data_IF_241346757774
#
_entry.id   IF_241346757774
#
_cell.length_a   1.000
_cell.length_b   1.000
_cell.length_c   1.000
_cell.angle_alpha   90.00
_cell.angle_beta   90.00
_cell.angle_gamma   90.00
#
_symmetry.space_group_name_H-M   'P 1'
#
loop_
_entity.id
_entity.type
_entity.pdbx_description
1 polymer ?
#
# COMPACT_ATOMS: atom_id res chain seq x y z
N UNK A 1 2.59 -17.56 1.38
CA UNK A 1 2.18 -17.90 2.42
C UNK A 1 3.49 -17.71 3.46
N UNK A 2 2.87 -17.75 4.92
CA UNK A 2 4.05 -18.29 5.97
C UNK A 2 3.97 -19.98 6.46
N UNK A 3 2.23 -20.41 6.49
CA UNK A 3 1.69 -21.63 6.50
C UNK A 3 0.47 -22.00 6.21
N UNK A 4 0.27 -22.53 5.07
CA UNK A 4 -0.92 -22.92 4.20
C UNK A 4 -1.60 -23.81 5.46
N UNK A 5 -1.13 -24.57 5.76
CA UNK A 5 -1.68 -25.94 6.73
C UNK A 5 -2.58 -25.68 8.10
N UNK A 6 -1.60 -24.57 8.12
CA UNK A 6 -2.01 -23.90 9.88
C UNK A 6 -3.56 -23.50 9.74
N UNK A 7 -4.22 -23.78 10.55
CA UNK A 7 -5.66 -22.53 10.70
C UNK A 7 -5.84 -21.38 11.76
N UNK A 8 -4.24 -21.38 12.24
CA UNK A 8 -3.91 -20.58 12.92
C UNK A 8 -2.60 -19.84 13.12
N UNK A 9 -2.22 -18.76 12.75
CA UNK A 9 -0.46 -18.68 13.01
C UNK A 9 -0.17 -17.34 13.73
N UNK A 10 0.67 -17.59 14.92
CA UNK A 10 0.93 -16.50 15.52
C UNK A 10 2.36 -15.88 14.84
N UNK A 11 2.12 -14.41 14.98
CA UNK A 11 3.63 -13.64 14.92
C UNK A 11 3.41 -12.50 15.42
N UNK A 12 4.92 -11.90 15.38
CA UNK A 12 5.04 -10.98 16.30
C UNK A 12 5.51 -9.63 15.08
N UNK A 13 4.74 -8.51 15.22
CA UNK A 13 4.94 -7.26 14.48
C UNK A 13 5.63 -6.20 14.89
N UNK A 14 5.79 -5.57 14.81
CA UNK A 14 6.48 -4.22 15.88
C UNK A 14 6.50 -4.16 17.56
N UNK A 15 6.68 -5.00 18.59
CA UNK A 15 6.76 -5.39 19.23
C UNK A 15 5.15 -5.92 20.17
N UNK A 16 4.64 -6.16 18.98
CA UNK A 16 3.08 -6.69 19.43
C UNK A 16 2.93 -8.10 18.40
N UNK A 17 2.18 -8.82 19.34
CA UNK A 17 2.01 -10.77 19.03
C UNK A 17 0.32 -10.44 18.59
N UNK A 18 0.36 -11.15 17.67
CA UNK A 18 -0.58 -11.57 16.64
C UNK A 18 -1.23 -12.95 16.30
N UNK A 19 -2.25 -13.42 16.31
CA UNK A 19 -2.72 -14.34 16.68
C UNK A 19 -4.12 -14.37 15.37
N UNK A 20 -3.74 -14.71 14.44
CA UNK A 20 -4.41 -14.71 12.74
C UNK A 20 -4.98 -16.35 12.44
N UNK A 21 -6.17 -16.48 12.46
CA UNK A 21 -6.70 -17.60 12.04
C UNK A 21 -7.02 -17.21 10.18
N UNK A 22 -6.76 -18.62 9.59
CA UNK A 22 -6.75 -18.78 8.20
C UNK A 22 -7.71 -19.95 8.09
N UNK A 23 -8.05 -20.10 7.19
CA UNK A 23 -8.77 -20.62 6.37
C UNK A 23 -8.33 -21.88 5.17
N UNK A 24 -7.75 -23.13 6.10
CA UNK A 24 -7.12 -23.67 5.12
C UNK A 24 -7.85 -24.90 4.34
N UNK A 25 -8.67 -25.22 4.50
CA UNK A 25 -10.13 -25.72 3.54
C UNK A 25 -10.79 -24.87 2.75
N UNK A 26 -10.44 -23.79 2.36
CA UNK A 26 -11.04 -22.60 1.80
C UNK A 26 -9.84 -22.45 0.54
N UNK A 27 -8.80 -22.18 1.04
CA UNK A 27 -7.16 -22.24 0.06
C UNK A 27 -7.52 -23.69 -0.50
N UNK A 28 -7.38 -24.97 -0.08
CA UNK A 28 -7.71 -26.01 -1.16
C UNK A 28 -9.01 -26.34 -1.80
N UNK A 29 -10.27 -25.39 -2.14
CA UNK A 29 -11.50 -25.63 -2.85
C UNK A 29 -10.91 -25.15 -3.82
N UNK A 30 -12.42 -25.76 -4.43
CA UNK A 30 -12.51 -25.88 -6.48
C UNK A 30 -13.13 -24.64 -6.72
N UNK A 31 -13.14 -23.14 -5.92
CA UNK A 31 -14.08 -22.12 -6.31
C UNK A 31 -13.14 -21.56 -7.18
N UNK A 32 -14.76 -21.03 -8.08
CA UNK A 32 -13.94 -19.62 -9.60
C UNK A 32 -13.37 -18.78 -9.08
N UNK A 33 -13.94 -18.33 -7.73
CA UNK A 33 -13.32 -16.88 -7.12
C UNK A 33 -12.10 -17.68 -6.59
N UNK A 34 -10.65 -17.25 -6.84
CA UNK A 34 -9.52 -17.52 -6.23
C UNK A 34 -9.50 -17.66 -4.90
N UNK A 35 -8.88 -18.66 -4.08
CA UNK A 35 -8.72 -18.88 -3.09
C UNK A 35 -7.82 -18.30 -2.29
N UNK A 36 -6.94 -17.93 -2.54
CA UNK A 36 -5.75 -16.89 -2.06
C UNK A 36 -5.65 -16.43 -1.24
N UNK A 37 -6.53 -15.53 -0.75
CA UNK A 37 -7.23 -14.83 0.31
C UNK A 37 -7.66 -15.39 1.80
N UNK A 38 -7.53 -16.41 1.81
CA UNK A 38 -7.93 -17.61 3.07
C UNK A 38 -6.47 -17.27 4.01
N UNK A 39 -5.46 -16.77 3.66
CA UNK A 39 -3.92 -17.21 4.25
C UNK A 39 -3.54 -16.14 4.52
N UNK A 40 -2.94 -16.10 5.72
CA UNK A 40 -0.95 -15.30 5.80
C UNK A 40 -0.01 -15.21 4.60
N UNK A 41 0.12 -13.99 3.91
CA UNK A 41 0.89 -14.02 2.85
C UNK A 41 2.48 -13.17 3.53
N UNK A 42 3.65 -13.86 2.92
CA UNK A 42 5.13 -13.66 3.84
C UNK A 42 4.81 -11.73 3.40
N UNK A 43 4.55 -11.60 1.96
CA UNK A 43 4.69 -10.06 1.76
C UNK A 43 3.87 -9.39 2.35
N UNK A 44 2.77 -9.58 3.05
CA UNK A 44 1.92 -9.11 4.03
C UNK A 44 2.62 -8.80 4.99
N UNK A 45 2.93 -10.32 5.94
CA UNK A 45 3.75 -9.80 7.14
C UNK A 45 5.42 -9.15 6.85
N UNK A 46 5.48 -9.33 5.86
CA UNK A 46 7.06 -8.36 5.84
C UNK A 46 7.04 -6.95 5.46
N UNK A 47 5.72 -6.86 5.01
CA UNK A 47 5.02 -5.06 4.54
C UNK A 47 4.82 -4.61 6.02
N UNK A 48 3.76 -5.25 6.84
CA UNK A 48 3.08 -4.99 8.38
C UNK A 48 4.66 -4.74 9.06
N UNK A 49 5.65 -5.40 9.07
CA UNK A 49 7.17 -5.60 9.80
C UNK A 49 7.65 -3.90 8.79
N UNK A 50 8.01 -3.35 8.03
CA UNK A 50 7.96 -2.21 7.31
C UNK A 50 7.32 -0.61 7.86
N UNK A 51 5.85 -1.33 7.72
CA UNK A 51 5.03 -0.16 8.15
C UNK A 51 5.02 -0.15 9.74
N UNK A 52 5.66 -0.99 10.64
CA UNK A 52 5.71 -0.95 12.24
C UNK A 52 7.17 -0.41 12.33
N UNK A 53 7.97 -0.27 11.66
CA UNK A 53 9.31 0.39 11.56
C UNK A 53 9.16 1.98 12.61
N UNK A 54 9.49 2.09 13.50
CA UNK A 54 9.65 3.81 14.05
C UNK A 54 9.90 5.10 13.55
N UNK A 55 10.74 4.51 12.71
CA UNK A 55 11.09 5.66 11.33
C UNK A 55 10.44 4.68 9.68
N UNK A 56 9.68 4.93 9.11
CA UNK A 56 8.99 4.87 8.42
C UNK A 56 9.11 5.82 7.64
N UNK A 57 9.66 5.74 6.31
CA UNK A 57 9.76 6.70 4.98
C UNK A 57 8.73 7.31 4.76
N UNK A 58 7.50 7.10 4.52
CA UNK A 58 6.65 7.37 3.85
C UNK A 58 5.68 8.20 4.96
N UNK A 59 5.64 8.42 6.59
CA UNK A 59 5.59 8.94 7.49
C UNK A 59 6.56 9.89 7.38
N UNK A 60 7.92 9.80 7.47
CA UNK A 60 9.23 10.63 7.23
C UNK A 60 9.27 11.71 6.32
N UNK A 61 8.74 11.48 5.07
CA UNK A 61 9.22 12.42 3.71
C UNK A 61 7.28 12.95 3.82
N UNK A 62 6.22 12.54 4.62
CA UNK A 62 5.24 13.40 4.32
C UNK A 62 4.10 12.84 3.99
N UNK A 63 4.55 11.53 2.99
CA UNK A 63 3.55 10.77 2.10
C UNK A 63 2.35 10.66 2.67
N UNK A 64 2.69 10.12 3.79
CA UNK A 64 1.40 9.56 4.58
C UNK A 64 1.74 10.46 6.19
N UNK A 65 0.52 10.44 6.58
CA UNK A 65 0.68 11.35 7.66
C UNK A 65 -1.11 11.16 8.47
N UNK A 66 -1.50 11.52 9.61
CA UNK A 66 -2.17 11.41 10.27
C UNK A 66 -3.82 11.95 9.57
N UNK A 67 -3.88 12.60 8.59
CA UNK A 67 -4.81 13.13 8.03
C UNK A 67 -5.12 12.12 6.54
N UNK A 68 -4.56 11.18 6.17
CA UNK A 68 -4.01 10.59 5.08
C UNK A 68 -5.42 9.22 5.14
N UNK A 69 -5.93 9.38 4.37
CA UNK A 69 -7.13 8.22 3.57
C UNK A 69 -6.28 6.67 3.14
N UNK A 70 -6.61 5.81 3.35
CA UNK A 70 -5.56 4.77 2.45
C UNK A 70 -6.52 3.84 2.57
N UNK A 71 -6.77 3.26 1.24
CA UNK A 71 -7.54 2.04 0.59
C UNK A 71 -6.63 0.57 0.38
N UNK A 72 -6.80 -0.12 0.79
CA UNK A 72 -6.30 -1.85 1.05
C UNK A 72 -7.02 -2.41 -0.12
N UNK A 73 -6.16 -3.03 -0.93
CA UNK A 73 -7.01 -3.88 -1.88
C UNK A 73 -6.43 -5.19 -1.65
N UNK A 74 -7.06 -6.42 -1.38
CA UNK A 74 -6.61 -7.46 -1.61
C UNK A 74 -6.10 -7.86 -0.37
N UNK A 75 -6.65 -7.38 0.77
CA UNK A 75 -6.54 -7.68 2.32
C UNK A 75 -6.38 -9.09 2.89
N UNK A 76 -6.81 -9.82 2.20
CA UNK A 76 -7.11 -11.32 2.70
C UNK A 76 -7.84 -11.80 4.03
N UNK A 77 -7.55 -12.43 4.53
CA UNK A 77 -7.97 -12.66 6.36
C UNK A 77 -7.25 -12.09 7.32
N UNK A 78 -5.78 -11.65 6.71
CA UNK A 78 -5.32 -11.44 8.01
C UNK A 78 -5.52 -10.44 8.45
N UNK A 79 -5.46 -9.32 8.07
CA UNK A 79 -5.83 -8.12 9.01
C UNK A 79 -4.60 -7.39 9.88
N UNK A 80 -3.40 -7.64 9.19
CA UNK A 80 -2.38 -6.95 9.67
C UNK A 80 -2.00 -5.66 9.50
N UNK A 81 -2.10 -5.10 8.48
CA UNK A 81 -1.80 -3.86 8.12
C UNK A 81 -3.20 -2.82 8.43
N UNK A 82 -4.38 -3.19 8.76
CA UNK A 82 -5.40 -2.51 9.09
C UNK A 82 -4.65 -2.20 10.38
N UNK A 83 -4.74 -3.09 11.29
CA UNK A 83 -3.86 -3.08 12.78
C UNK A 83 -3.55 -2.08 12.93
N UNK A 84 -1.94 -1.90 12.35
CA UNK A 84 -1.17 -1.48 12.14
C UNK A 84 -0.43 0.41 11.54
N UNK A 85 -1.97 0.15 10.50
CA UNK A 85 -1.95 1.61 10.12
C UNK A 85 -3.12 2.68 10.53
N UNK A 86 -4.67 1.73 10.62
CA UNK A 86 -5.15 2.46 11.13
C UNK A 86 -5.13 3.74 12.21
N UNK A 87 -4.25 3.07 13.20
CA UNK A 87 -3.95 3.93 14.32
C UNK A 87 -3.31 5.22 13.87
N UNK A 88 -2.79 5.56 12.66
CA UNK A 88 -1.53 6.43 12.40
C UNK A 88 -1.94 7.32 11.06
N UNK A 89 -3.64 6.97 10.77
CA UNK A 89 -3.79 7.61 9.74
C UNK A 89 -5.26 8.36 9.49
N UNK A 90 -6.02 9.03 9.10
CA UNK A 90 -7.36 9.70 9.45
C UNK A 90 -8.21 9.02 9.00
N UNK A 91 -8.04 7.56 8.22
CA UNK A 91 -9.29 6.37 7.94
C UNK A 91 -8.44 5.62 7.01
N UNK A 92 -9.00 4.06 7.66
CA UNK A 92 -8.20 2.87 6.89
C UNK A 92 -9.49 2.21 6.25
N UNK A 93 -9.49 1.43 5.28
CA UNK A 93 -10.71 0.78 4.52
C UNK A 93 -9.65 -0.35 3.86
N UNK A 94 -10.22 -1.78 4.05
CA UNK A 94 -9.71 -2.96 4.27
C UNK A 94 -10.47 -3.72 2.83
N UNK A 95 -10.21 -4.08 2.38
CA UNK A 95 -10.96 -4.47 0.99
C UNK A 95 -10.27 -5.91 0.55
N UNK A 96 -11.28 -6.36 0.28
CA UNK A 96 -11.66 -7.99 -0.46
C UNK A 96 -12.34 -8.64 -0.74
N UNK A 97 -12.59 -9.85 -1.68
CA UNK A 97 -13.71 -10.58 -1.52
C UNK A 97 -14.98 -10.88 -0.38
N UNK A 98 -16.22 -10.54 -1.09
CA UNK A 98 -16.86 -11.31 0.29
C UNK A 98 -16.79 -12.37 0.46
N UNK A 99 -16.12 -13.30 0.38
CA UNK A 99 -15.93 -14.69 1.09
C UNK A 99 -14.70 -14.19 1.86
N UNK A 100 -14.07 -13.56 2.31
CA UNK A 100 -12.49 -13.32 3.09
C UNK A 100 -13.22 -12.54 4.37
N UNK A 101 -14.26 -11.05 4.02
CA UNK A 101 -14.52 -10.54 4.77
C UNK A 101 -15.06 -10.98 6.24
N UNK A 102 -15.88 -12.08 6.52
CA UNK A 102 -16.31 -12.05 7.91
C UNK A 102 -14.76 -12.60 8.69
N UNK A 103 -13.81 -13.48 8.49
CA UNK A 103 -13.05 -14.07 8.88
C UNK A 103 -11.52 -12.47 9.00
N UNK A 104 -11.75 -12.41 8.17
CA UNK A 104 -11.03 -11.16 7.96
C UNK A 104 -11.15 -9.87 9.20
N UNK A 105 -13.20 -9.63 9.49
CA UNK A 105 -13.09 -9.11 10.51
C UNK A 105 -13.01 -9.76 12.21
N UNK A 106 -13.32 -11.12 12.04
CA UNK A 106 -13.00 -11.75 13.04
C UNK A 106 -11.25 -11.82 13.61
N UNK A 107 -10.34 -11.51 12.98
CA UNK A 107 -9.33 -11.54 12.70
C UNK A 107 -8.99 -10.08 13.63
N UNK A 108 -9.09 -9.07 12.96
CA UNK A 108 -8.85 -7.53 13.22
C UNK A 108 -9.98 -7.66 14.73
N UNK A 109 -10.91 -7.92 14.93
CA UNK A 109 -11.88 -7.87 16.40
C UNK A 109 -10.66 -8.70 17.70
N UNK A 110 -10.67 -9.79 17.11
CA UNK A 110 -9.48 -10.67 18.24
C UNK A 110 -8.14 -9.33 18.27
N UNK A 111 -7.45 -9.14 17.12
CA UNK A 111 -5.59 -8.55 17.81
C UNK A 111 -6.44 -6.90 17.80
N UNK A 112 -7.35 -6.44 17.90
CA UNK A 112 -7.92 -5.13 18.11
C UNK A 112 -7.40 -4.72 19.62
N UNK A 113 -7.53 -5.61 20.47
CA UNK A 113 -7.81 -5.22 21.92
C UNK A 113 -6.31 -5.25 22.62
N UNK A 114 -5.34 -5.77 22.19
CA UNK A 114 -3.98 -6.27 22.67
C UNK A 114 -3.40 -4.50 23.15
N UNK A 115 -3.59 -3.80 22.64
CA UNK A 115 -3.29 -2.72 23.40
C UNK A 115 -3.69 -2.20 24.65
N UNK A 116 -4.11 -2.79 25.57
CA UNK A 116 -4.36 -3.04 27.27
C UNK A 116 -3.09 -3.67 27.50
N UNK A 117 -2.39 -3.19 28.35
CA UNK A 117 -1.57 -4.07 29.20
C UNK A 117 -1.99 -5.16 30.26
N UNK A 118 -2.17 -6.02 30.30
CA UNK A 118 -2.22 -6.83 31.33
C UNK A 118 -2.62 -6.72 32.97
N UNK A 119 -3.54 -5.49 33.49
CA UNK A 119 -3.84 -5.41 34.62
C UNK A 119 -4.83 -6.16 35.31
N UNK A 120 -4.23 -6.97 36.03
CA UNK A 120 -5.03 -7.62 37.14
C UNK A 120 -6.39 -8.66 36.70
N UNK A 121 -6.25 -9.86 36.81
CA UNK A 121 -7.03 -10.97 37.20
C UNK A 121 -8.11 -10.61 38.37
N UNK A 122 -9.53 -10.34 37.56
CA UNK A 122 -10.53 -10.29 38.60
C UNK A 122 -11.49 -11.36 38.20
N UNK A 123 -11.54 -12.23 39.32
CA UNK A 123 -13.24 -13.38 39.21
C UNK A 123 -14.45 -12.86 39.57
N UNK A 124 -15.43 -12.71 38.86
CA UNK A 124 -16.54 -13.61 39.07
C UNK A 124 -17.99 -13.15 38.26
N UNK A 125 -18.45 -14.50 38.12
CA UNK A 125 -19.97 -15.27 38.44
C UNK A 125 -20.70 -13.72 36.91
N UNK A 126 -21.16 -14.73 36.19
CA UNK A 126 -22.71 -14.99 35.51
C UNK A 126 -23.78 -14.06 36.15
N UNK A 127 -24.55 -13.36 35.33
CA UNK A 127 -25.82 -13.57 34.69
C UNK A 127 -26.25 -12.59 34.00
N UNK A 128 -27.10 -13.05 32.29
CA UNK A 128 -27.27 -12.78 31.20
C UNK A 128 -28.33 -11.29 31.32
N UNK A 129 -28.06 -10.80 29.78
CA UNK A 129 -28.80 -9.77 29.05
C UNK A 129 -28.05 -10.07 27.68
N UNK A 130 -29.16 -10.33 26.90
CA UNK A 130 -29.11 -9.75 25.34
C UNK A 130 -27.52 -8.61 25.01
N UNK A 131 -26.58 -9.21 24.31
CA UNK A 131 -26.01 -7.39 24.13
C UNK A 131 -27.02 -7.18 22.28
N UNK A 132 -27.50 -6.09 22.79
CA UNK A 132 -27.57 -5.03 21.78
C UNK A 132 -27.04 -4.49 21.26
N UNK A 133 -26.32 -4.77 20.10
CA UNK A 133 -25.04 -4.22 19.23
C UNK A 133 -24.83 -2.79 19.38
N UNK A 134 -24.48 -2.15 20.57
CA UNK A 134 -23.48 -0.97 20.85
C UNK A 134 -22.19 -1.25 21.04
N UNK A 135 -21.48 -0.47 20.04
CA UNK A 135 -20.36 0.54 20.55
C UNK A 135 -19.01 -0.59 20.45
N UNK A 136 -18.22 -0.72 19.34
CA UNK A 136 -16.75 -1.58 19.40
C UNK A 136 -16.01 0.06 19.42
N UNK A 137 -15.52 0.36 20.92
CA UNK A 137 -14.10 1.06 20.69
C UNK A 137 -13.16 0.45 20.13
N UNK A 138 -13.16 0.19 18.90
CA UNK A 138 -12.06 -0.24 18.18
C UNK A 138 -12.25 0.91 16.98
N UNK A 139 -10.44 1.79 16.85
CA UNK A 139 -10.67 3.37 16.52
C UNK A 139 -11.66 3.65 14.89
N UNK A 140 -12.56 4.20 15.19
CA UNK A 140 -13.77 4.35 14.53
C UNK A 140 -13.40 4.97 13.23
N UNK A 141 -12.09 5.04 12.71
CA UNK A 141 -11.73 5.09 11.57
C UNK A 141 -11.54 4.06 10.44
N UNK A 142 -11.28 2.60 11.07
CA UNK A 142 -11.40 1.29 10.23
C UNK A 142 -12.54 1.30 9.98
N UNK A 143 -12.22 0.55 8.66
CA UNK A 143 -13.86 -0.13 7.97
C UNK A 143 -12.98 -1.07 7.28
N UNK A 144 -14.07 -2.29 6.92
CA UNK A 144 -14.31 -3.35 5.97
C UNK A 144 -14.97 -3.49 5.53
N UNK A 145 -14.72 -3.65 4.07
CA UNK A 145 -15.60 -3.73 3.09
C UNK A 145 -15.53 -4.87 2.07
N UNK A 146 -16.35 -5.43 1.16
CA UNK A 146 -16.17 -6.37 -0.13
C UNK A 146 -16.37 -5.57 -1.13
N UNK A 147 -14.83 -5.78 -2.01
CA UNK A 147 -14.73 -5.22 -3.40
C UNK A 147 -14.21 -6.13 -4.41
N UNK A 148 -14.82 -6.21 -5.34
CA UNK A 148 -14.82 -7.35 -6.40
C UNK A 148 -14.42 -6.48 -7.77
N UNK A 149 -12.61 -6.57 -7.96
CA UNK A 149 -12.50 -5.53 -8.92
C UNK A 149 -12.84 -5.89 -10.41
N UNK A 150 -13.50 -7.20 -10.49
CA UNK A 150 -14.30 -7.98 -11.70
C UNK A 150 -15.80 -7.58 -11.76
N UNK A 151 -16.36 -7.16 -10.97
CA UNK A 151 -17.42 -7.62 -10.86
C UNK A 151 -18.45 -6.10 -10.19
N UNK A 152 -17.64 -5.43 -9.23
CA UNK A 152 -17.93 -4.12 -8.59
C UNK A 152 -18.13 -2.61 -9.34
N UNK A 153 -19.38 -2.03 -9.04
CA UNK A 153 -19.38 -0.58 -9.71
C UNK A 153 -18.18 0.39 -8.53
N UNK A 154 -16.90 0.62 -9.08
CA UNK A 154 -15.83 1.16 -8.11
C UNK A 154 -16.67 2.60 -7.52
N UNK A 155 -17.17 3.26 -8.97
CA UNK A 155 -17.66 4.58 -8.49
C UNK A 155 -18.68 4.39 -6.95
N UNK A 156 -20.05 3.50 -7.26
CA UNK A 156 -20.38 3.27 -6.06
C UNK A 156 -19.92 2.71 -5.00
N UNK A 157 -19.06 1.68 -5.14
CA UNK A 157 -18.34 1.33 -4.11
C UNK A 157 -17.60 2.70 -3.39
N UNK A 158 -16.80 3.15 -3.75
CA UNK A 158 -16.14 4.69 -3.59
C UNK A 158 -17.20 5.61 -2.68
N UNK A 159 -18.21 5.88 -3.15
CA UNK A 159 -19.35 6.57 -2.61
C UNK A 159 -20.27 6.22 -1.11
N UNK A 160 -19.97 4.71 -1.08
CA UNK A 160 -20.73 3.88 -0.12
C UNK A 160 -19.34 4.09 1.09
N UNK A 161 -18.39 4.54 0.91
CA UNK A 161 -17.23 3.91 2.14
C UNK A 161 -16.92 5.66 2.25
N UNK A 162 -17.48 6.69 1.60
CA UNK A 162 -16.90 7.60 1.71
C UNK A 162 -15.41 8.15 1.29
N UNK A 163 -15.29 7.33 0.06
CA UNK A 163 -14.07 7.78 -0.67
C UNK A 163 -14.36 8.18 -2.21
N UNK A 164 -15.34 9.11 -2.30
CA UNK A 164 -16.01 9.43 -3.69
C UNK A 164 -14.66 10.49 -3.89
N UNK A 165 -13.63 11.22 -2.51
CA UNK A 165 -12.76 12.16 -3.43
C UNK A 165 -11.24 11.62 -3.53
N UNK A 166 -11.46 9.78 -3.58
CA UNK A 166 -10.23 8.95 -3.68
C UNK A 166 -9.46 8.68 -2.15
N UNK A 167 -8.24 7.86 -2.38
CA UNK A 167 -7.73 7.85 -1.35
C UNK A 167 -6.31 8.48 -1.50
N UNK A 168 -5.44 9.02 -0.52
CA UNK A 168 -3.65 9.16 -0.30
C UNK A 168 -3.32 7.88 -0.85
N UNK A 169 -3.46 7.09 -0.16
CA UNK A 169 -2.59 5.25 -0.11
C UNK A 169 -3.48 4.80 -0.13
N UNK A 170 -3.38 3.84 -1.53
CA UNK A 170 -3.73 1.98 -2.36
C UNK A 170 -2.41 1.68 -1.71
N UNK A 171 -2.98 0.33 -1.35
CA UNK A 171 -1.85 -0.72 -0.66
C UNK A 171 -3.07 -1.96 -1.23
N UNK A 172 -1.32 -2.54 -2.39
CA UNK A 172 -2.25 -3.90 -2.33
C UNK A 172 -0.53 -5.29 -2.48
N UNK A 173 -1.09 -5.70 -1.22
CA UNK A 173 -0.06 -6.68 -0.91
C UNK A 173 -0.22 -8.39 -1.71
N UNK A 174 0.79 -9.17 -2.51
CA UNK A 174 0.49 -10.56 -3.02
C UNK A 174 -0.79 -10.37 -3.60
N UNK A 175 -1.16 -9.36 -4.79
CA UNK A 175 -2.10 -9.28 -5.45
C UNK A 175 -2.06 -9.62 -6.95
N UNK A 176 -0.89 -10.00 -7.09
CA UNK A 176 -0.52 -10.15 -8.47
C UNK A 176 0.31 -11.59 -8.76
N UNK A 177 -0.92 -12.19 -9.10
CA UNK A 177 -0.59 -14.05 -9.22
C UNK A 177 -1.29 -14.45 -10.49
N UNK A 178 -2.15 -13.89 -10.91
CA UNK A 178 -3.44 -14.57 -12.31
C UNK A 178 -3.72 -13.41 -13.36
N UNK A 179 -3.31 -13.87 -14.31
CA UNK A 179 -3.27 -12.80 -15.54
C UNK A 179 -4.87 -12.20 -15.81
N UNK A 180 -5.85 -13.11 -15.60
CA UNK A 180 -7.23 -12.70 -15.07
C UNK A 180 -7.46 -11.50 -14.30
N UNK A 181 -6.89 -11.18 -13.55
CA UNK A 181 -6.79 -10.20 -12.20
C UNK A 181 -5.88 -9.10 -12.81
N UNK A 182 -4.96 -9.19 -13.75
CA UNK A 182 -4.20 -8.08 -14.05
C UNK A 182 -4.95 -6.46 -14.53
N UNK A 183 -5.59 -6.72 -15.91
CA UNK A 183 -6.72 -5.60 -16.10
C UNK A 183 -7.46 -5.32 -15.12
N UNK A 184 -8.44 -5.62 -14.39
CA UNK A 184 -9.27 -5.21 -13.17
C UNK A 184 -8.69 -4.22 -12.33
N UNK A 185 -7.36 -5.28 -11.75
CA UNK A 185 -6.56 -4.73 -10.56
C UNK A 185 -5.97 -3.41 -11.65
N UNK A 186 -5.79 -3.24 -11.87
CA UNK A 186 -4.85 -1.93 -12.77
C UNK A 186 -5.81 -0.96 -13.14
N UNK A 187 -7.16 -1.48 -13.69
CA UNK A 187 -8.60 -0.45 -13.57
C UNK A 187 -9.11 0.55 -12.61
N UNK A 188 -8.94 -0.81 -11.70
CA UNK A 188 -8.87 0.22 -9.89
C UNK A 188 -8.60 0.74 -9.80
N UNK A 189 -7.08 0.44 -9.59
CA UNK A 189 -6.14 1.46 -9.33
C UNK A 189 -6.04 2.88 -9.82
N UNK A 190 -6.26 2.68 -11.37
CA UNK A 190 -6.78 3.83 -12.28
C UNK A 190 -7.88 5.19 -11.69
N UNK A 191 -8.84 4.11 -11.69
CA UNK A 191 -9.84 4.40 -11.16
C UNK A 191 -10.11 5.47 -9.43
N UNK A 192 -9.26 4.97 -8.84
CA UNK A 192 -9.35 5.43 -7.28
C UNK A 192 -8.56 6.38 -7.43
N UNK A 193 -7.56 6.67 -8.36
CA UNK A 193 -6.68 7.88 -8.79
C UNK A 193 -7.12 9.00 -9.15
N UNK A 194 -8.15 8.73 -9.67
CA UNK A 194 -8.72 9.69 -10.97
C UNK A 194 -10.22 10.24 -10.50
N UNK A 195 -10.62 9.55 -9.41
CA UNK A 195 -11.48 9.86 -7.72
C UNK A 195 -11.00 11.01 -7.69
N UNK A 196 -9.77 11.23 -7.28
CA UNK A 196 -9.22 12.28 -6.40
C UNK A 196 -8.99 13.74 -7.09
N UNK A 197 -9.75 14.59 -6.53
CA UNK A 197 -9.66 16.04 -7.13
C UNK A 197 -8.45 16.90 -7.48
N UNK A 198 -8.56 17.73 -8.38
CA UNK A 198 -7.49 18.52 -9.10
C UNK A 198 -6.82 19.65 -7.94
N UNK A 199 -5.67 19.77 -7.80
CA UNK A 199 -5.36 20.40 -6.56
C UNK A 199 -4.94 19.73 -5.54
N UNK A 200 -5.38 18.40 -5.42
CA UNK A 200 -4.67 17.77 -3.89
C UNK A 200 -4.06 16.89 -4.50
N UNK A 201 -3.03 16.54 -3.51
CA UNK A 201 -2.15 15.46 -3.72
C UNK A 201 -2.13 14.26 -4.39
N UNK A 202 -1.35 14.20 -4.96
CA UNK A 202 -1.63 12.72 -6.04
C UNK A 202 -1.61 11.33 -4.72
N UNK A 203 -2.62 10.43 -5.50
CA UNK A 203 -2.84 9.08 -4.83
C UNK A 203 -1.35 8.57 -5.09
N UNK A 204 -0.59 7.81 -3.76
CA UNK A 204 0.16 6.93 -4.31
C UNK A 204 -0.27 5.40 -3.58
N UNK A 205 0.08 4.79 -4.99
CA UNK A 205 0.09 3.52 -5.00
C UNK A 205 0.96 3.01 -4.86
N UNK A 206 0.79 1.85 -3.46
CA UNK A 206 1.92 1.01 -2.87
C UNK A 206 1.37 -0.47 -3.01
N UNK A 207 2.75 -1.21 -4.25
CA UNK A 207 2.39 -2.52 -4.35
C UNK A 207 3.16 -3.13 -3.90
N UNK A 208 3.06 -4.57 -2.80
CA UNK A 208 4.42 -5.39 -2.30
C UNK A 208 3.91 -6.65 -2.65
N UNK A 209 4.89 -6.69 -3.48
CA UNK A 209 4.69 -9.01 -4.10
C UNK A 209 5.83 -9.68 -4.08
N UNK A 210 5.77 -10.31 -3.73
CA UNK A 210 6.41 -11.74 -4.18
C UNK A 210 6.83 -12.38 -5.46
N UNK A 211 7.63 -12.21 -6.00
CA UNK A 211 7.94 -12.85 -7.26
C UNK A 211 7.49 -14.72 -7.28
N UNK A 212 6.75 -14.63 -7.82
CA UNK A 212 6.32 -16.37 -7.69
C UNK A 212 6.37 -17.04 -9.49
N UNK A 213 5.78 -16.18 -10.39
CA UNK A 213 5.53 -16.11 -11.72
C UNK A 213 6.28 -14.67 -12.41
N UNK A 214 7.17 -14.47 -12.96
CA UNK A 214 7.60 -13.64 -13.68
C UNK A 214 7.06 -12.77 -14.97
N UNK A 215 6.27 -14.23 -15.58
CA UNK A 215 5.97 -13.48 -16.74
C UNK A 215 4.59 -12.73 -16.21
N UNK A 216 3.71 -13.31 -15.33
CA UNK A 216 2.60 -12.76 -14.61
C UNK A 216 2.92 -11.53 -14.11
N UNK A 217 3.87 -10.97 -13.56
CA UNK A 217 4.50 -9.82 -13.00
C UNK A 217 4.73 -8.48 -14.02
N UNK A 218 5.46 -9.45 -15.09
CA UNK A 218 6.11 -8.06 -16.13
C UNK A 218 4.94 -7.94 -17.09
N UNK A 219 3.79 -8.70 -16.93
CA UNK A 219 2.36 -8.49 -18.00
C UNK A 219 1.77 -7.30 -16.96
N UNK A 220 1.68 -7.53 -15.92
CA UNK A 220 1.23 -6.42 -15.11
C UNK A 220 1.91 -5.24 -14.99
N UNK A 221 3.41 -5.49 -14.65
CA UNK A 221 4.40 -3.78 -14.82
C UNK A 221 3.87 -3.21 -15.97
N UNK A 222 3.93 -3.81 -17.23
CA UNK A 222 3.78 -3.34 -18.27
C UNK A 222 2.36 -2.77 -18.87
N UNK A 223 1.26 -3.26 -18.10
CA UNK A 223 0.48 -2.97 -17.85
C UNK A 223 0.07 -1.58 -17.03
N UNK A 224 0.72 -1.47 -16.13
CA UNK A 224 0.59 -0.79 -14.90
C UNK A 224 1.40 0.67 -15.44
N UNK A 225 2.15 0.37 -15.70
CA UNK A 225 3.80 1.42 -16.60
C UNK A 225 2.78 2.45 -17.33
N UNK A 226 1.71 1.59 -18.43
CA UNK A 226 1.03 2.50 -19.03
C UNK A 226 0.34 3.42 -18.71
N UNK A 227 -0.14 3.62 -17.34
CA UNK A 227 -0.83 4.83 -16.62
C UNK A 227 -0.13 5.58 -15.34
N UNK A 228 1.01 4.72 -15.21
CA UNK A 228 1.84 5.03 -13.79
C UNK A 228 3.39 5.15 -13.88
N UNK A 229 3.58 6.18 -12.82
CA UNK A 229 5.31 6.14 -13.02
C UNK A 229 5.92 5.33 -11.86
N UNK A 230 6.61 4.40 -12.30
CA UNK A 230 6.68 3.20 -11.15
C UNK A 230 8.35 3.39 -10.29
N UNK A 231 8.10 3.42 -9.45
CA UNK A 231 9.33 3.72 -9.27
C UNK A 231 9.97 2.18 -7.90
N UNK A 232 11.00 1.76 -7.87
CA UNK A 232 11.50 0.81 -6.72
C UNK A 232 12.33 1.49 -5.76
N UNK A 233 11.66 0.77 -4.40
CA UNK A 233 12.16 1.36 -3.27
C UNK A 233 14.26 0.41 -2.89
N UNK A 234 15.10 1.17 -3.10
CA UNK A 234 16.16 0.26 -2.29
C UNK A 234 16.17 0.05 -0.97
N UNK A 235 17.23 -1.41 -0.92
CA UNK A 235 17.25 -1.69 0.13
C UNK A 235 17.76 -0.78 1.39
N UNK A 236 17.93 0.46 1.14
CA UNK A 236 18.56 1.24 2.19
C UNK A 236 17.03 1.67 2.84
N UNK A 237 16.35 1.81 2.37
CA UNK A 237 14.54 2.57 2.15
C UNK A 237 13.54 1.27 2.52
N UNK A 238 14.06 0.12 2.59
CA UNK A 238 12.94 -0.99 2.80
C UNK A 238 13.53 -1.76 3.87
N UNK A 239 15.05 -1.18 4.56
CA UNK A 239 15.19 -2.25 5.70
C UNK A 239 15.14 -3.54 5.85
N UNK A 240 16.08 -4.11 7.32
CA UNK A 240 16.42 -5.63 7.19
C UNK A 240 15.10 -6.19 6.96
N UNK A 241 13.43 -5.48 7.34
CA UNK A 241 12.52 -6.06 7.40
C UNK A 241 12.09 -6.83 5.84
N UNK A 242 12.15 -5.69 5.05
CA UNK A 242 11.81 -5.78 3.83
C UNK A 242 12.78 -6.13 2.62
N UNK A 243 14.49 -5.94 2.73
CA UNK A 243 15.30 -6.12 2.09
C UNK A 243 15.45 -7.52 1.81
N UNK A 244 15.59 -8.11 0.52
CA UNK A 244 16.60 -9.22 0.33
C UNK A 244 17.86 -8.99 -0.15
N UNK A 245 19.10 -10.00 -0.36
CA UNK A 245 20.04 -10.02 -1.02
C UNK A 245 19.87 -9.79 -2.35
N UNK A 246 18.83 -9.36 -3.04
CA UNK A 246 18.71 -10.29 -4.28
C UNK A 246 18.20 -8.76 -5.15
N UNK A 247 19.15 -8.04 -6.00
CA UNK A 247 19.22 -7.72 -7.20
C UNK A 247 17.99 -6.63 -7.60
N UNK A 248 18.60 -6.00 -8.94
CA UNK A 248 17.54 -5.08 -9.93
C UNK A 248 17.36 -3.86 -10.05
N UNK A 249 17.24 -3.57 -11.37
CA UNK A 249 17.48 -2.10 -11.49
C UNK A 249 16.28 -1.64 -12.41
N UNK A 250 15.34 -0.66 -12.49
CA UNK A 250 14.68 0.18 -13.60
C UNK A 250 15.34 1.38 -14.11
N UNK A 251 15.62 1.39 -15.27
CA UNK A 251 15.73 2.51 -15.95
C UNK A 251 14.65 3.42 -16.10
N UNK A 252 15.14 5.00 -15.66
CA UNK A 252 14.24 6.10 -16.01
C UNK A 252 13.64 6.06 -17.51
N UNK A 253 12.37 6.39 -18.01
CA UNK A 253 11.83 6.68 -19.09
C UNK A 253 13.10 7.96 -19.47
N UNK A 254 13.15 7.55 -20.65
CA UNK A 254 13.67 8.50 -21.45
C UNK A 254 12.48 9.26 -22.27
N UNK A 255 12.16 10.75 -22.06
CA UNK A 255 11.05 11.20 -22.77
C UNK A 255 11.24 11.12 -24.11
N UNK A 256 10.29 11.08 -24.66
CA UNK A 256 10.19 10.83 -26.16
C UNK A 256 11.14 11.96 -26.89
N UNK A 257 12.37 11.54 -27.73
CA UNK A 257 13.43 12.42 -28.10
C UNK A 257 12.27 13.39 -29.35
N UNK A 258 12.18 14.48 -29.15
CA UNK A 258 11.50 15.72 -29.76
C UNK A 258 13.10 16.73 -29.62
N UNK A 259 13.88 17.05 -30.88
CA UNK A 259 15.17 17.77 -31.06
C UNK A 259 15.02 19.43 -30.93
N UNK A 260 14.84 20.00 -29.65
CA UNK A 260 14.95 21.03 -29.05
C UNK A 260 15.46 21.11 -27.65
N UNK A 261 16.33 20.95 -27.17
CA UNK A 261 17.32 21.07 -26.16
C UNK A 261 16.62 22.63 -25.34
N UNK A 262 16.20 22.09 -23.94
CA UNK A 262 16.24 23.07 -23.11
C UNK A 262 16.29 22.51 -21.68
N UNK A 263 17.02 22.72 -20.77
CA UNK A 263 17.37 22.24 -19.48
C UNK A 263 16.23 22.43 -18.67
N UNK A 264 15.77 21.98 -18.22
CA UNK A 264 14.79 22.04 -16.96
C UNK A 264 15.57 21.01 -16.10
N UNK A 265 16.24 21.53 -14.69
CA UNK A 265 16.69 20.85 -13.74
C UNK A 265 15.70 20.56 -12.65
N UNK A 266 15.04 19.31 -13.24
CA UNK A 266 14.30 19.08 -11.84
C UNK A 266 14.92 18.55 -10.73
N UNK A 267 14.83 19.24 -9.62
CA UNK A 267 15.59 19.29 -8.22
C UNK A 267 15.79 17.99 -7.90
N UNK A 268 16.57 17.08 -7.59
CA UNK A 268 16.91 15.67 -7.05
C UNK A 268 16.30 15.82 -5.51
N UNK A 269 14.95 15.94 -4.82
CA UNK A 269 14.62 15.91 -3.97
C UNK A 269 13.83 14.50 -3.34
N UNK A 270 14.11 13.70 -4.05
CA UNK A 270 13.56 12.13 -4.06
C UNK A 270 14.86 11.54 -4.09
N UNK A 271 15.93 11.61 -3.28
CA UNK A 271 17.16 11.26 -3.06
C UNK A 271 16.73 11.27 -1.21
N UNK A 272 16.50 10.78 -0.51
CA UNK A 272 16.00 10.41 0.88
C UNK A 272 17.77 10.30 1.05
N UNK A 273 18.56 11.33 1.40
CA UNK A 273 20.37 11.37 1.74
C UNK A 273 20.07 10.86 3.16
N UNK A 274 20.03 9.92 3.84
CA UNK A 274 20.19 9.58 5.26
C UNK A 274 21.68 10.14 5.90
N UNK A 275 21.95 11.42 5.87
CA UNK A 275 22.98 12.11 6.27
C UNK A 275 23.92 11.19 7.34
N UNK A 276 24.59 11.25 7.48
CA UNK A 276 25.86 10.75 8.53
C UNK A 276 26.98 12.00 7.81
N UNK A 277 27.72 12.18 9.41
CA UNK A 277 28.58 13.60 9.10
C UNK A 277 29.70 13.14 8.89
N UNK A 278 30.85 14.16 8.61
CA UNK A 278 32.34 14.33 8.07
C UNK A 278 32.47 13.30 6.64
N UNK A 279 33.43 13.80 5.36
CA UNK A 279 34.16 14.83 5.58
C UNK A 279 34.25 15.51 4.31
N UNK A 280 35.02 16.20 4.28
CA UNK A 280 35.85 17.61 3.60
C UNK A 280 36.05 17.58 1.91
N UNK A 281 35.63 18.36 0.98
CA UNK A 281 36.48 18.60 0.01
C UNK A 281 35.84 17.86 -1.52
N UNK A 282 35.11 18.57 -2.61
CA UNK A 282 36.33 20.03 -3.14
C UNK A 282 35.54 20.39 -4.59
N UNK A 283 36.20 21.99 -4.56
CA UNK A 283 35.36 23.09 -5.43
C UNK A 283 34.35 22.30 -6.61
N UNK A 284 33.95 23.84 -6.65
CA UNK A 284 33.29 24.38 -7.80
C UNK A 284 33.84 24.91 -9.13
N UNK A 285 33.79 24.66 -10.01
CA UNK A 285 34.33 25.42 -11.44
C UNK A 285 32.98 25.82 -12.08
N UNK A 286 32.29 27.25 -12.51
CA UNK A 286 32.02 27.20 -13.54
C UNK A 286 32.47 27.90 -15.17
N UNK A 287 32.22 27.91 -16.45
CA UNK A 287 31.86 29.36 -16.58
C UNK A 287 30.94 29.52 -17.93
N UNK A 288 30.28 31.01 -17.80
CA UNK A 288 29.95 31.42 -18.85
C UNK A 288 28.23 31.11 -19.36
N UNK A 289 27.44 32.53 -19.73
CA UNK A 289 26.93 33.73 -20.01
C UNK A 289 26.11 33.78 -21.22
N UNK A 290 25.36 34.22 -21.35
CA UNK A 290 24.60 34.38 -22.48
C UNK A 290 23.39 34.99 -21.80
N UNK A 291 22.37 36.00 -22.25
CA UNK A 291 21.29 36.80 -22.58
C UNK A 291 20.83 36.74 -23.63
N UNK A 292 19.17 36.59 -23.68
CA UNK A 292 18.52 36.36 -24.53
C UNK A 292 17.02 36.76 -24.45
N UNK A 293 16.19 38.02 -24.77
CA UNK A 293 15.26 38.06 -24.43
C UNK A 293 14.06 37.72 -25.45
N UNK A 294 12.85 37.67 -24.79
CA UNK A 294 11.79 37.21 -26.14
C UNK A 294 10.07 37.21 -25.57
N UNK A 295 9.32 38.44 -25.21
CA UNK A 295 7.49 38.10 -25.21
C UNK A 295 7.40 37.09 -25.74
N UNK A 296 6.06 36.67 -24.91
CA UNK A 296 5.04 35.82 -25.90
C UNK A 296 3.77 35.27 -24.96
N UNK A 297 2.67 35.86 -24.58
CA UNK A 297 1.46 35.47 -24.29
C UNK A 297 0.73 34.21 -23.87
N UNK A 298 -0.15 34.02 -22.50
CA UNK A 298 0.00 32.75 -22.05
C UNK A 298 -1.49 32.20 -22.52
N UNK A 299 -1.26 31.01 -22.88
CA UNK A 299 -2.66 30.14 -22.83
C UNK A 299 -1.83 28.73 -23.46
N UNK A 300 -1.63 28.26 -23.13
CA UNK A 300 -2.20 26.47 -22.55
C UNK A 300 -2.03 25.85 -21.24
N UNK A 301 -2.87 25.22 -21.14
CA UNK A 301 -2.97 23.98 -19.68
C UNK A 301 -1.64 22.84 -20.24
N UNK A 302 -0.78 23.09 -19.41
CA UNK A 302 0.74 22.13 -19.11
C UNK A 302 -0.22 21.07 -18.01
N UNK A 303 -0.59 19.88 -18.35
CA UNK A 303 -0.65 18.75 -17.22
C UNK A 303 -0.03 18.69 -16.20
N UNK A 304 -0.93 18.36 -15.03
CA UNK A 304 0.06 18.14 -13.69
C UNK A 304 0.28 16.62 -13.77
N UNK A 305 2.02 15.82 -13.51
CA UNK A 305 2.54 15.14 -13.38
C UNK A 305 1.41 13.48 -13.46
N UNK A 306 1.22 12.45 -13.57
CA UNK A 306 1.03 11.44 -13.58
C UNK A 306 1.42 10.47 -11.58
N UNK A 307 -0.06 10.32 -11.36
CA UNK A 307 0.52 9.86 -10.11
C UNK A 307 1.81 9.18 -10.12
N UNK A 308 2.45 9.36 -8.46
CA UNK A 308 4.01 8.72 -7.85
C UNK A 308 3.43 7.49 -7.59
N UNK A 309 3.95 6.68 -8.18
CA UNK A 309 3.45 4.77 -7.57
C UNK A 309 5.20 4.58 -7.69
N UNK A 310 4.97 3.87 -6.12
CA UNK A 310 6.02 2.92 -5.49
C UNK A 310 5.74 1.15 -6.02
N UNK A 311 6.26 0.96 -6.20
CA UNK A 311 6.06 -0.53 -6.50
C UNK A 311 7.36 -1.08 -5.26
N UNK A 312 6.81 -1.66 -4.31
CA UNK A 312 7.99 -2.26 -3.28
C UNK A 312 7.63 -3.90 -3.89
N UNK A 313 8.93 -4.53 -4.10
CA UNK A 313 8.91 -5.72 -4.60
C UNK A 313 9.68 -6.87 -3.99
N UNK A 314 9.20 -8.09 -3.37
CA UNK A 314 9.86 -9.10 -2.59
C UNK A 314 10.48 -10.21 -3.37
N UNK A 315 11.79 -9.86 -3.89
CA UNK A 315 13.06 -11.51 -4.15
C UNK A 315 12.83 -12.31 -2.87
N UNK A 316 12.39 -13.85 -3.02
CA UNK A 316 12.32 -14.73 -2.57
C UNK A 316 14.17 -15.46 -2.72
#
# INVERSE_FOLDING_TARGET
MVDGAASEISVSIGGRDFCIKQSPGLLHSSRSAGTTGAALWRSTQRLAEWFAMKVNPLFQCGLVDSKSIVLELGSGVAGLLPLLLAPRVASYCSTDQAYTIKLLRENIDANSASNSSPSSRATRHRKGSEPLLSSFAGSGNLRVAALDWELDDLKYFLSSQDLSDGADLVIASDCVYNYHLITPLVQTCVDICRARSDGRRPTLCLVAQQLRQPDVFEEWLSAFSKHFTVWRLTDSVMGPALAPEAGYVVHPPTPPSSPESRSFAASPSLICSVADPAESGVERTCPGGGTAHHNGSPTQLQRLPAPLVTCLYCHN
#
